data_IF_083749447359
#
_entry.id   IF_083749447359
#
_cell.length_a   1.000
_cell.length_b   1.000
_cell.length_c   1.000
_cell.angle_alpha   90.00
_cell.angle_beta   90.00
_cell.angle_gamma   90.00
#
_symmetry.space_group_name_H-M   'P 1'
#
loop_
_entity.id
_entity.type
_entity.pdbx_description
1 polymer ?
#
# COMPACT_ATOMS: atom_id res chain seq x y z
N UNK A 1 -42.05 -22.45 7.78
CA UNK A 1 -40.48 -23.06 8.31
C UNK A 1 -39.51 -21.64 7.62
N UNK A 2 -39.48 -20.89 8.18
CA UNK A 2 -38.17 -20.14 7.88
C UNK A 2 -36.54 -20.55 7.86
N UNK A 3 -35.96 -21.01 6.82
CA UNK A 3 -34.77 -21.25 7.30
C UNK A 3 -34.23 -19.76 7.44
N UNK A 4 -33.23 -19.90 8.83
CA UNK A 4 -32.41 -18.97 8.97
C UNK A 4 -31.21 -19.03 7.64
N UNK A 5 -31.32 -17.72 6.98
CA UNK A 5 -30.72 -17.16 5.66
C UNK A 5 -29.12 -16.71 6.87
N UNK A 6 -28.83 -17.68 7.40
CA UNK A 6 -27.39 -17.00 7.85
C UNK A 6 -26.73 -16.86 6.72
N UNK A 7 -26.06 -16.27 6.18
CA UNK A 7 -24.72 -16.12 5.21
C UNK A 7 -23.81 -17.20 6.01
N UNK A 8 -23.71 -17.80 5.50
CA UNK A 8 -22.52 -18.37 5.73
C UNK A 8 -20.98 -17.75 5.78
N UNK A 9 -20.84 -17.71 6.92
CA UNK A 9 -19.28 -16.72 7.51
C UNK A 9 -18.03 -17.09 5.90
N UNK A 10 -18.20 -17.86 5.49
CA UNK A 10 -17.18 -18.52 4.64
C UNK A 10 -17.23 -17.85 3.49
N UNK A 11 -18.92 -17.97 2.70
CA UNK A 11 -18.99 -17.50 1.47
C UNK A 11 -19.01 -15.70 1.45
N UNK A 12 -19.05 -15.29 2.58
CA UNK A 12 -18.82 -13.95 2.67
C UNK A 12 -17.44 -13.82 2.83
N UNK A 13 -16.51 -14.28 4.20
CA UNK A 13 -14.73 -14.00 3.66
C UNK A 13 -14.92 -14.39 1.98
N UNK A 14 -15.00 -15.59 1.40
CA UNK A 14 -14.57 -15.88 -0.15
C UNK A 14 -14.83 -14.57 -1.17
N UNK A 15 -16.66 -14.04 -0.67
CA UNK A 15 -16.69 -13.21 -1.94
C UNK A 15 -15.73 -11.54 -1.10
N UNK A 16 -15.45 -11.62 -0.37
CA UNK A 16 -14.43 -10.30 0.10
C UNK A 16 -13.20 -10.56 -0.49
N UNK A 17 -12.79 -11.45 -0.07
CA UNK A 17 -11.23 -11.99 -0.84
C UNK A 17 -11.26 -11.81 -2.18
N UNK A 18 -12.16 -12.35 -3.18
CA UNK A 18 -12.02 -12.52 -4.59
C UNK A 18 -12.30 -11.11 -5.08
N UNK A 19 -13.45 -9.88 -4.35
CA UNK A 19 -13.78 -8.28 -4.73
C UNK A 19 -12.36 -7.57 -4.22
N UNK A 20 -11.65 -8.02 -3.10
CA UNK A 20 -10.30 -7.03 -2.77
C UNK A 20 -8.97 -7.79 -3.53
N UNK A 21 -9.20 -9.08 -4.18
CA UNK A 21 -8.26 -9.52 -5.31
C UNK A 21 -8.56 -8.73 -6.73
N UNK A 22 -9.84 -9.06 -6.79
CA UNK A 22 -9.65 -7.86 -8.30
C UNK A 22 -9.89 -6.40 -8.00
N UNK A 23 -9.74 -6.13 -7.10
CA UNK A 23 -9.60 -4.40 -6.53
C UNK A 23 -8.12 -4.31 -6.76
N UNK A 24 -7.33 -4.75 -6.03
CA UNK A 24 -6.01 -4.88 -6.07
C UNK A 24 -5.17 -4.95 -7.61
N UNK A 25 -5.64 -6.19 -8.19
CA UNK A 25 -5.50 -6.38 -9.61
C UNK A 25 -5.35 -5.14 -10.08
N UNK A 26 -6.88 -4.54 -10.47
CA UNK A 26 -7.09 -3.80 -11.57
C UNK A 26 -6.58 -2.07 -11.14
N UNK A 27 -6.27 -1.79 -9.37
CA UNK A 27 -5.56 -0.48 -9.24
C UNK A 27 -3.94 -0.83 -9.45
N UNK A 28 -3.40 -2.25 -9.33
CA UNK A 28 -2.21 -2.49 -9.64
C UNK A 28 -2.21 -2.18 -11.30
N UNK A 29 -2.84 -2.79 -12.15
CA UNK A 29 -2.81 -2.51 -13.60
C UNK A 29 -2.84 -1.41 -14.00
N UNK A 30 -3.89 -0.64 -13.74
CA UNK A 30 -4.34 1.17 -13.55
C UNK A 30 -2.81 1.93 -13.35
N UNK A 31 -2.03 1.69 -12.14
CA UNK A 31 -1.28 2.35 -12.23
C UNK A 31 0.26 1.59 -12.77
N UNK A 32 0.49 1.05 -13.08
CA UNK A 32 1.48 0.05 -13.32
C UNK A 32 1.55 0.20 -14.96
N UNK A 33 0.51 0.28 -15.53
CA UNK A 33 0.31 0.35 -17.13
C UNK A 33 1.05 1.90 -17.58
N UNK A 34 0.49 3.45 -16.66
CA UNK A 34 1.40 4.70 -16.80
C UNK A 34 2.27 4.32 -16.64
N UNK A 35 2.92 3.63 -15.66
CA UNK A 35 4.45 3.83 -14.69
C UNK A 35 5.18 3.06 -15.86
N UNK A 36 4.86 2.24 -16.39
CA UNK A 36 5.66 1.51 -17.27
C UNK A 36 5.88 2.17 -19.03
N UNK A 37 4.62 2.55 -19.25
CA UNK A 37 4.62 3.78 -20.31
C UNK A 37 5.75 5.35 -19.71
N UNK A 38 6.04 5.04 -18.59
CA UNK A 38 7.10 6.54 -18.83
C UNK A 38 8.25 5.86 -18.85
N UNK A 39 8.69 4.95 -18.88
CA UNK A 39 10.23 4.37 -18.78
C UNK A 39 10.12 4.57 -20.07
N UNK A 40 9.23 4.25 -21.48
CA UNK A 40 9.55 4.06 -22.37
C UNK A 40 9.36 5.11 -23.50
N UNK A 41 8.84 6.05 -23.10
CA UNK A 41 7.84 7.34 -23.63
C UNK A 41 8.37 8.75 -23.16
N UNK A 42 8.84 9.54 -21.64
CA UNK A 42 9.35 9.81 -21.50
C UNK A 42 7.54 11.41 -21.89
N UNK A 43 6.60 10.92 -21.10
CA UNK A 43 5.46 11.86 -21.02
C UNK A 43 4.95 12.71 -20.06
N UNK A 44 4.78 13.55 -20.08
CA UNK A 44 4.85 15.13 -19.43
C UNK A 44 3.46 14.57 -17.86
N UNK A 45 3.55 13.48 -18.31
CA UNK A 45 2.75 12.45 -16.93
C UNK A 45 3.58 11.81 -15.91
N UNK A 46 4.44 11.36 -16.49
CA UNK A 46 5.59 10.83 -15.60
C UNK A 46 5.70 11.60 -14.13
N UNK A 47 5.61 13.13 -14.35
CA UNK A 47 5.93 13.64 -12.79
C UNK A 47 4.42 14.15 -12.45
N UNK A 48 3.47 12.81 -12.58
CA UNK A 48 2.52 12.26 -11.59
C UNK A 48 2.85 11.15 -10.47
N UNK A 49 4.20 11.79 -9.52
CA UNK A 49 4.81 11.68 -8.45
C UNK A 49 3.28 11.01 -7.26
N UNK A 50 3.28 10.16 -6.70
CA UNK A 50 2.35 10.30 -5.87
C UNK A 50 3.34 10.81 -4.51
N UNK A 51 3.15 12.25 -4.66
CA UNK A 51 3.31 12.94 -3.31
C UNK A 51 2.96 12.82 -2.21
N UNK A 52 2.30 12.31 -1.77
CA UNK A 52 1.81 12.36 -0.38
C UNK A 52 2.37 10.87 0.02
N UNK A 53 3.06 9.98 -0.37
CA UNK A 53 3.62 8.87 -0.05
C UNK A 53 5.03 8.86 0.27
N UNK A 54 5.77 9.81 -0.27
CA UNK A 54 7.46 10.36 -0.36
C UNK A 54 7.53 11.86 0.54
N UNK A 55 6.95 12.30 0.68
CA UNK A 55 6.72 13.77 1.27
C UNK A 55 7.48 14.55 0.28
N UNK A 56 8.23 13.90 -0.82
CA UNK A 56 8.93 14.90 -1.93
C UNK A 56 10.36 14.48 -1.43
N UNK A 57 10.78 13.35 -1.32
CA UNK A 57 12.14 12.85 -1.04
C UNK A 57 12.27 12.00 -2.09
N UNK A 58 13.81 13.04 -2.97
CA UNK A 58 13.78 13.50 -3.82
C UNK A 58 15.01 11.79 -4.82
N UNK A 59 15.16 11.19 -3.78
CA UNK A 59 15.84 10.16 -4.46
C UNK A 59 15.47 9.06 -3.88
N UNK A 60 13.98 8.56 -3.62
CA UNK A 60 13.40 7.44 -4.02
C UNK A 60 11.90 7.44 -5.24
N UNK A 61 12.17 8.67 -5.96
CA UNK A 61 11.10 9.32 -6.77
C UNK A 61 10.69 8.40 -7.87
N UNK A 62 11.45 7.96 -8.85
CA UNK A 62 11.22 6.96 -10.25
C UNK A 62 10.74 5.83 -10.25
N UNK A 63 11.52 5.28 -10.03
CA UNK A 63 11.39 3.41 -9.91
C UNK A 63 10.32 3.06 -8.98
N UNK A 64 10.40 3.42 -7.77
CA UNK A 64 9.50 2.60 -6.24
C UNK A 64 8.52 3.00 -6.62
N UNK A 65 7.98 4.31 -6.28
CA UNK A 65 6.34 4.62 -7.07
C UNK A 65 5.45 4.45 -7.58
N UNK A 66 6.18 4.36 -9.39
CA UNK A 66 5.51 4.07 -10.39
C UNK A 66 5.82 2.75 -10.79
N UNK A 67 6.56 2.24 -10.27
CA UNK A 67 6.58 0.43 -10.72
C UNK A 67 6.36 -0.43 -9.16
N UNK A 68 7.80 -0.34 -8.24
CA UNK A 68 7.26 -1.46 -7.37
C UNK A 68 5.83 -1.31 -6.85
N UNK A 69 5.61 -0.84 -6.21
CA UNK A 69 4.45 -0.50 -5.38
C UNK A 69 3.36 -0.82 -6.02
N UNK A 70 2.69 -0.48 -7.48
CA UNK A 70 1.36 -1.04 -8.22
C UNK A 70 1.88 -2.67 -8.81
N UNK A 71 3.44 -2.86 -9.01
CA UNK A 71 3.41 -4.38 -8.92
C UNK A 71 3.46 -5.28 -8.00
N UNK A 72 3.64 -4.82 -6.54
CA UNK A 72 3.28 -5.21 -5.12
C UNK A 72 1.92 -5.38 -5.10
N UNK A 73 1.13 -4.70 -5.45
CA UNK A 73 -0.58 -4.05 -5.32
C UNK A 73 -0.81 -5.26 -6.21
N UNK A 74 -0.31 -5.34 -7.61
CA UNK A 74 -0.87 -6.90 -8.59
C UNK A 74 -0.79 -8.15 -8.12
N UNK A 75 0.30 -8.01 -7.43
CA UNK A 75 1.07 -9.58 -6.96
C UNK A 75 0.04 -10.05 -5.74
N UNK A 76 -0.23 -9.11 -4.87
CA UNK A 76 -1.19 -8.86 -3.62
C UNK A 76 -2.33 -9.60 -4.34
N UNK A 77 -3.37 -8.95 -5.57
CA UNK A 77 -4.23 -8.88 -5.72
C UNK A 77 -4.36 -10.51 -6.68
N UNK A 78 -3.27 -10.93 -7.38
CA UNK A 78 -2.93 -12.11 -8.08
C UNK A 78 -3.16 -13.47 -6.73
N UNK A 79 -2.31 -13.31 -5.45
CA UNK A 79 -2.42 -13.79 -4.59
C UNK A 79 -3.18 -14.09 -3.65
N UNK A 80 -4.03 -13.42 -3.63
CA UNK A 80 -5.28 -13.58 -3.06
C UNK A 80 -6.33 -14.57 -3.69
N UNK A 81 -6.68 -14.67 -5.21
CA UNK A 81 -7.19 -15.44 -6.15
C UNK A 81 -6.90 -16.68 -6.10
N UNK A 82 -5.38 -16.93 -5.90
CA UNK A 82 -4.75 -18.47 -5.80
C UNK A 82 -5.10 -18.75 -4.80
N UNK A 83 -5.70 -19.67 -4.66
CA UNK A 83 -6.54 -20.86 -3.39
C UNK A 83 -5.31 -21.60 -3.24
N UNK A 84 -5.23 -21.86 -2.04
CA UNK A 84 -3.45 -22.93 -1.90
C UNK A 84 -3.02 -22.32 -0.83
N UNK A 85 -2.19 -23.11 -0.33
CA UNK A 85 -0.97 -22.96 0.84
C UNK A 85 -0.28 -21.94 0.32
N UNK A 86 0.21 -21.93 -1.02
CA UNK A 86 0.91 -20.67 -2.07
C UNK A 86 0.63 -19.59 -1.87
N UNK A 87 -0.80 -19.39 -2.14
CA UNK A 87 -1.36 -18.36 -2.26
C UNK A 87 -1.83 -17.11 -1.11
N UNK A 88 -1.92 -18.21 -0.27
CA UNK A 88 -2.12 -17.44 1.35
C UNK A 88 -0.64 -17.23 1.70
N UNK A 89 0.29 -18.10 1.48
CA UNK A 89 1.35 -17.48 2.29
C UNK A 89 2.49 -16.55 1.53
N UNK A 90 1.85 -16.69 -0.21
CA UNK A 90 2.88 -15.43 -0.62
C UNK A 90 2.02 -13.65 -0.36
N UNK A 91 0.81 -14.00 -0.08
CA UNK A 91 -0.16 -12.62 0.28
C UNK A 91 0.56 -12.38 1.94
N UNK A 92 0.30 -13.18 2.59
CA UNK A 92 1.05 -12.43 3.81
C UNK A 92 2.54 -12.43 3.60
N UNK A 93 3.24 -13.19 3.19
CA UNK A 93 4.84 -12.07 2.84
C UNK A 93 4.72 -10.81 2.23
N UNK A 94 4.37 -10.57 1.27
CA UNK A 94 3.67 -9.14 0.66
C UNK A 94 3.22 -8.57 1.74
N UNK A 95 1.96 -8.76 2.11
CA UNK A 95 1.42 -7.75 3.53
C UNK A 95 2.77 -7.59 4.69
N UNK A 96 3.44 -8.80 4.45
CA UNK A 96 4.91 -8.26 5.44
C UNK A 96 5.73 -7.18 5.00
N UNK A 97 5.73 -7.46 3.99
CA UNK A 97 6.77 -6.68 3.36
C UNK A 97 6.48 -5.16 3.40
N UNK A 98 5.75 -5.34 2.64
CA UNK A 98 4.53 -3.60 2.44
C UNK A 98 4.31 -2.99 3.33
N UNK A 99 3.88 -3.77 4.42
CA UNK A 99 4.14 -3.16 6.36
C UNK A 99 5.30 -2.85 6.62
N UNK A 100 6.23 -3.55 6.46
CA UNK A 100 7.60 -3.55 7.17
C UNK A 100 8.06 -1.85 6.42
N UNK A 101 7.47 -2.14 5.02
CA UNK A 101 8.11 -0.72 3.71
C UNK A 101 7.43 0.45 4.60
N UNK A 102 6.20 0.38 4.76
CA UNK A 102 5.33 1.91 5.18
C UNK A 102 6.24 2.07 6.29
N UNK A 103 6.01 1.07 7.69
CA UNK A 103 6.32 1.66 8.47
C UNK A 103 8.13 2.60 8.36
N UNK A 104 8.87 1.46 7.84
CA UNK A 104 10.23 1.69 7.79
C UNK A 104 9.80 3.77 6.95
N UNK A 105 8.91 3.54 5.50
CA UNK A 105 9.06 5.20 5.27
C UNK A 105 8.55 6.13 5.95
N UNK A 106 7.36 5.45 6.93
CA UNK A 106 6.68 6.65 7.93
C UNK A 106 7.83 7.34 9.15
N UNK A 107 8.59 6.13 10.25
CA UNK A 107 9.99 6.58 10.49
C UNK A 107 11.11 7.86 9.89
N UNK A 108 11.40 7.50 8.68
CA UNK A 108 12.36 8.26 7.65
C UNK A 108 11.50 9.21 7.45
N UNK A 109 10.42 10.00 7.36
CA UNK A 109 9.68 11.09 6.82
C UNK A 109 9.54 11.80 8.16
N UNK A 110 9.47 10.82 9.46
CA UNK A 110 9.44 11.57 10.86
C UNK A 110 10.61 12.41 11.37
N UNK A 111 11.81 11.43 10.62
CA UNK A 111 13.52 11.83 10.71
C UNK A 111 13.69 13.41 10.83
N UNK A 112 12.88 13.57 8.75
CA UNK A 112 13.50 14.61 8.05
C UNK A 112 12.10 15.57 8.50
N UNK A 113 11.13 15.25 8.93
CA UNK A 113 10.47 16.37 9.71
C UNK A 113 10.60 16.42 10.74
N UNK A 114 11.41 16.01 12.11
CA UNK A 114 12.67 16.76 12.99
C UNK A 114 13.09 17.77 12.71
N UNK A 115 14.38 17.39 11.53
CA UNK A 115 15.55 18.32 10.89
C UNK A 115 14.71 19.14 10.13
N UNK A 116 13.54 19.48 9.71
CA UNK A 116 13.30 20.46 8.67
C UNK A 116 12.59 21.29 9.71
N UNK A 117 12.19 20.91 10.75
CA UNK A 117 11.90 21.74 11.82
C UNK A 117 12.71 22.68 12.81
N UNK A 118 13.99 21.85 12.75
CA UNK A 118 14.86 22.40 13.68
C UNK A 118 15.65 24.15 12.73
N UNK A 119 15.66 23.28 11.45
CA UNK A 119 16.31 24.49 10.20
C UNK A 119 15.15 25.67 10.13
N UNK A 120 13.50 25.52 10.57
CA UNK A 120 12.96 26.45 10.56
C UNK A 120 13.22 27.50 12.04
N UNK A 121 13.73 27.28 12.76
CA UNK A 121 14.09 28.13 13.75
C UNK A 121 15.16 28.28 13.87
N UNK A 122 16.13 27.97 12.89
CA UNK A 122 17.72 28.45 12.88
C UNK A 122 17.46 29.47 11.73
N UNK A 123 16.94 29.40 10.63
CA UNK A 123 17.36 30.13 9.46
C UNK A 123 15.94 30.96 9.08
N UNK A 124 15.09 31.24 9.65
CA UNK A 124 14.33 32.36 9.54
C UNK A 124 13.76 32.16 8.46
N UNK A 125 13.66 31.17 7.66
CA UNK A 125 13.23 30.82 6.13
C UNK A 125 11.68 30.41 6.41
N UNK A 126 10.66 31.22 6.42
CA UNK A 126 9.28 30.21 7.26
C UNK A 126 8.74 29.74 5.69
N UNK A 127 8.05 30.67 4.65
CA UNK A 127 7.37 30.38 3.45
C UNK A 127 7.73 28.34 3.25
N UNK A 128 8.67 28.26 2.52
CA UNK A 128 9.42 27.39 2.20
C UNK A 128 9.16 25.82 2.68
N UNK A 129 9.82 26.42 3.80
CA UNK A 129 9.84 25.59 5.17
C UNK A 129 8.46 24.47 5.79
N UNK A 130 7.90 25.67 5.95
CA UNK A 130 5.88 25.50 6.13
C UNK A 130 5.70 24.30 5.02
N UNK A 131 5.53 24.37 3.64
CA UNK A 131 4.88 23.85 3.04
C UNK A 131 5.31 22.40 3.14
N UNK A 132 6.78 22.51 2.85
CA UNK A 132 7.63 20.97 2.79
C UNK A 132 6.96 20.12 4.36
N UNK A 133 7.23 21.20 5.58
CA UNK A 133 6.53 20.43 7.16
C UNK A 133 5.40 19.69 6.63
N UNK A 134 4.55 20.63 5.81
CA UNK A 134 2.89 20.13 5.69
C UNK A 134 2.39 18.73 4.80
N UNK A 135 3.74 18.99 4.16
CA UNK A 135 4.04 17.67 3.00
C UNK A 135 4.65 16.21 3.96
N UNK A 136 5.25 16.64 4.24
CA UNK A 136 5.64 15.41 5.09
C UNK A 136 4.99 14.97 6.01
N UNK A 137 3.90 15.78 6.88
CA UNK A 137 3.33 15.37 7.80
C UNK A 137 2.10 14.50 7.42
N UNK A 138 1.67 14.81 6.07
CA UNK A 138 0.44 14.23 5.16
C UNK A 138 1.15 12.80 4.84
N UNK A 139 2.39 13.39 4.48
CA UNK A 139 2.80 11.80 4.32
C UNK A 139 3.20 11.04 4.77
N UNK A 140 3.65 11.08 6.12
CA UNK A 140 3.45 10.42 7.73
C UNK A 140 2.22 9.82 7.91
N UNK A 141 1.37 10.24 7.80
CA UNK A 141 -0.21 10.07 8.04
C UNK A 141 -0.72 9.21 7.08
N UNK A 142 -0.37 9.20 5.87
CA UNK A 142 -0.92 7.91 4.71
C UNK A 142 0.13 6.90 4.65
N UNK A 143 1.42 7.04 4.95
CA UNK A 143 2.33 5.50 5.37
C UNK A 143 1.87 4.52 6.52
N UNK A 144 1.18 5.50 7.86
CA UNK A 144 1.03 5.08 8.58
C UNK A 144 -0.31 4.49 8.24
N UNK A 145 -1.15 5.36 7.74
CA UNK A 145 -2.76 4.43 7.17
C UNK A 145 -2.32 3.05 6.65
N UNK A 146 -1.26 2.91 5.31
CA UNK A 146 -1.26 1.62 4.49
C UNK A 146 -0.61 1.46 5.82
N UNK A 147 0.22 1.42 6.48
CA UNK A 147 0.71 0.56 7.03
C UNK A 147 -0.47 -0.67 8.00
N UNK A 148 -1.32 0.45 8.77
CA UNK A 148 -2.23 -0.13 9.29
C UNK A 148 -3.36 -1.26 8.62
N UNK A 149 -3.56 -0.47 7.39
CA UNK A 149 -3.97 -1.54 6.49
C UNK A 149 -3.79 -3.06 5.93
N UNK A 150 -2.27 -2.68 6.03
CA UNK A 150 -1.46 -4.01 5.74
C UNK A 150 -1.78 -4.77 7.03
N UNK A 151 -1.44 -4.66 8.06
CA UNK A 151 -1.71 -5.11 9.65
C UNK A 151 -3.31 -5.27 9.54
N UNK A 152 -3.91 -5.00 9.50
CA UNK A 152 -5.31 -5.47 9.55
C UNK A 152 -5.61 -6.69 8.64
N UNK A 153 -5.14 -6.72 7.33
CA UNK A 153 -5.06 -7.67 6.08
C UNK A 153 -4.74 -8.50 6.66
N UNK A 154 -3.29 -8.63 7.12
CA UNK A 154 -2.01 -9.64 8.03
C UNK A 154 -3.02 -10.45 8.89
N UNK A 155 -3.76 -9.80 9.87
CA UNK A 155 -4.73 -10.61 11.21
C UNK A 155 -5.87 -10.90 10.28
N UNK A 156 -6.17 -10.47 9.47
CA UNK A 156 -7.22 -10.73 8.44
C UNK A 156 -7.06 -12.50 7.58
N UNK A 157 -6.20 -12.55 7.28
CA UNK A 157 -5.51 -13.29 6.26
C UNK A 157 -5.39 -14.83 8.01
N UNK A 158 -5.18 -14.48 8.89
CA UNK A 158 -4.20 -15.39 9.81
C UNK A 158 -5.81 -16.10 10.68
N UNK A 159 -7.09 -15.31 10.54
CA UNK A 159 -8.19 -15.78 10.90
C UNK A 159 -8.42 -17.21 10.08
N UNK A 160 -9.15 -18.16 11.62
CA UNK A 160 -9.60 -19.49 11.24
C UNK A 160 -10.30 -19.70 10.08
N UNK A 161 -11.58 -19.00 9.92
CA UNK A 161 -12.44 -18.66 8.45
C UNK A 161 -11.82 -18.44 7.53
N UNK A 162 -10.99 -17.67 7.63
CA UNK A 162 -10.20 -16.99 6.22
C UNK A 162 -8.96 -18.20 5.84
N UNK A 163 -8.28 -18.74 6.72
CA UNK A 163 -7.60 -20.04 6.49
C UNK A 163 -8.13 -21.12 6.06
N UNK A 164 -9.83 -21.79 6.55
CA UNK A 164 -10.06 -22.55 5.61
C UNK A 164 -9.86 -22.46 4.30
N UNK A 165 -10.52 -21.58 3.78
CA UNK A 165 -10.75 -21.35 2.51
C UNK A 165 -9.92 -21.51 2.00
N UNK A 166 -8.18 -20.86 2.38
CA UNK A 166 -7.38 -21.49 1.85
C UNK A 166 -6.58 -22.84 1.31
N UNK A 167 -7.39 -23.50 2.26
CA UNK A 167 -7.33 -25.37 2.63
C UNK A 167 -8.46 -26.38 2.13
N UNK A 168 -9.44 -25.77 1.95
CA UNK A 168 -9.73 -26.46 1.59
C UNK A 168 -9.84 -26.78 -0.33
N UNK A 169 -9.71 -27.92 -0.48
CA UNK A 169 -9.35 -29.00 -1.81
C UNK A 169 -10.53 -28.43 -3.07
#
# INVERSE_FOLDING_TARGET
MMQHFMPDIFTSDEAFLAYASRMLTGIGLFFLLPGLSCIFFSWAYCEWEFVPLFGGLPSMHTSFSGIALPMATLLLGLSLDMKGIFGWGSSLLLLLCLNALFITLAVVLYENLAFEQQKLVISGQEAVSMLRIGQFKISLIVNLAFALICTFGLIYLLLPSVRKIYWQP
#
